data_IF_526767167628
#
_entry.id   IF_526767167628
#
_cell.length_a   1.000
_cell.length_b   1.000
_cell.length_c   1.000
_cell.angle_alpha   90.00
_cell.angle_beta   90.00
_cell.angle_gamma   90.00
#
_symmetry.space_group_name_H-M   'P 1'
#
loop_
_entity.id
_entity.type
_entity.pdbx_description
1 polymer ?
#
# COMPACT_ATOMS: atom_id res chain seq x y z
N UNK A 1 -21.63 16.94 -22.59
CA UNK A 1 -21.63 16.24 -21.29
C UNK A 1 -20.97 16.31 -20.42
N UNK A 2 -21.18 15.96 -19.47
CA UNK A 2 -20.14 16.21 -17.81
C UNK A 2 -18.98 15.43 -18.27
N UNK A 3 -17.90 15.71 -18.16
CA UNK A 3 -16.88 14.14 -17.87
C UNK A 3 -17.59 12.77 -17.00
N UNK A 4 -17.56 11.96 -16.90
CA UNK A 4 -17.46 10.91 -15.62
C UNK A 4 -16.29 11.29 -14.65
N UNK A 5 -16.81 11.10 -13.37
CA UNK A 5 -15.46 10.81 -12.22
C UNK A 5 -15.28 9.65 -11.91
N UNK A 6 -13.94 9.43 -11.61
CA UNK A 6 -13.33 8.01 -11.18
C UNK A 6 -12.54 8.11 -9.58
N UNK A 7 -12.62 7.93 -8.98
CA UNK A 7 -11.74 8.14 -7.00
C UNK A 7 -11.31 6.64 -7.14
N UNK A 8 -9.52 7.02 -7.34
CA UNK A 8 -9.03 6.01 -6.84
C UNK A 8 -8.44 5.63 -5.26
N UNK A 9 -8.13 4.73 -4.74
CA UNK A 9 -7.81 4.33 -3.62
C UNK A 9 -6.13 4.63 -3.68
N UNK A 10 -5.57 5.14 -2.32
CA UNK A 10 -3.93 4.93 -2.39
C UNK A 10 -3.22 4.00 -2.15
N UNK A 11 -3.19 3.42 -0.66
CA UNK A 11 -3.08 2.15 -0.21
C UNK A 11 -3.22 1.17 -0.97
N UNK A 12 -2.34 0.17 -1.47
CA UNK A 12 -2.23 -0.89 -1.96
C UNK A 12 -2.79 -1.07 -3.57
N UNK A 13 -3.16 0.25 -4.00
CA UNK A 13 -3.61 0.75 -5.17
C UNK A 13 -2.73 1.72 -6.20
N UNK A 14 -2.04 2.66 -5.67
CA UNK A 14 -0.63 3.44 -6.48
C UNK A 14 0.44 3.20 -5.18
N UNK A 15 0.27 3.16 -3.89
CA UNK A 15 1.31 3.48 -3.25
C UNK A 15 1.16 1.88 -2.61
N UNK A 16 2.92 1.17 -2.64
CA UNK A 16 2.56 -0.02 -2.27
C UNK A 16 2.77 -0.30 -0.68
N UNK A 17 1.89 -0.34 -0.08
CA UNK A 17 1.74 -0.13 1.58
C UNK A 17 1.93 -1.69 2.23
N UNK A 18 1.29 -2.40 1.28
CA UNK A 18 2.00 -3.71 2.18
C UNK A 18 3.17 -4.22 1.59
N UNK A 19 3.42 -4.20 0.62
CA UNK A 19 5.12 -4.56 0.30
C UNK A 19 6.20 -3.93 1.32
N UNK A 20 5.98 -2.40 1.19
CA UNK A 20 6.38 -1.48 2.57
C UNK A 20 6.52 -2.18 3.64
N UNK A 21 5.34 -2.63 3.92
CA UNK A 21 5.06 -3.16 5.66
C UNK A 21 5.77 -4.47 5.66
N UNK A 22 5.57 -5.45 5.03
CA UNK A 22 6.40 -6.66 4.91
C UNK A 22 8.02 -6.41 5.22
N UNK A 23 8.40 -5.61 4.59
CA UNK A 23 9.98 -4.85 4.33
C UNK A 23 10.38 -4.85 5.64
N UNK A 24 9.67 -3.85 6.23
CA UNK A 24 9.88 -3.05 7.67
C UNK A 24 9.85 -4.32 8.70
N UNK A 25 8.67 -5.14 8.41
CA UNK A 25 8.32 -6.53 9.75
C UNK A 25 9.44 -7.17 9.74
N UNK A 26 9.87 -7.74 8.28
CA UNK A 26 11.05 -8.79 8.12
C UNK A 26 12.22 -7.99 9.04
N UNK A 27 12.75 -6.74 8.74
CA UNK A 27 13.81 -6.23 9.56
C UNK A 27 14.12 -6.37 11.09
N UNK A 28 12.82 -6.17 11.45
CA UNK A 28 12.57 -5.79 12.75
C UNK A 28 12.64 -7.58 13.48
N UNK A 29 11.79 -8.36 12.97
CA UNK A 29 11.64 -9.55 13.57
C UNK A 29 12.24 -10.70 12.82
N UNK A 30 13.09 -10.62 11.45
CA UNK A 30 13.67 -11.79 10.95
C UNK A 30 12.89 -12.74 10.13
N UNK A 31 11.59 -12.65 10.44
CA UNK A 31 10.66 -13.73 9.94
C UNK A 31 10.95 -14.41 8.68
N UNK A 32 11.15 -13.37 7.76
CA UNK A 32 11.25 -14.15 6.35
C UNK A 32 9.71 -14.02 5.74
N UNK A 33 8.53 -14.02 5.84
CA UNK A 33 7.32 -13.10 5.81
C UNK A 33 7.23 -12.72 3.86
N UNK A 34 6.63 -13.71 3.42
CA UNK A 34 6.49 -13.03 1.86
C UNK A 34 4.77 -12.62 1.91
N UNK A 35 4.98 -11.95 0.65
CA UNK A 35 3.32 -11.62 0.26
C UNK A 35 2.06 -13.18 -0.17
N UNK A 36 2.88 -13.73 -0.94
CA UNK A 36 2.46 -15.48 -0.79
C UNK A 36 1.68 -15.88 0.49
N UNK A 37 3.04 -15.62 1.33
CA UNK A 37 2.09 -16.14 2.93
C UNK A 37 1.27 -15.90 3.61
N UNK A 38 0.54 -13.97 3.13
CA UNK A 38 -0.03 -13.79 3.34
C UNK A 38 -1.53 -14.12 3.06
N UNK A 39 -1.48 -14.87 1.90
CA UNK A 39 -3.00 -15.19 0.81
C UNK A 39 -4.14 -15.60 1.73
N UNK A 40 -5.10 -14.98 1.66
CA UNK A 40 -6.18 -14.77 2.79
C UNK A 40 -6.09 -14.65 4.00
N UNK A 41 -5.36 -14.20 4.54
CA UNK A 41 -4.62 -13.53 6.00
C UNK A 41 -4.28 -12.41 6.36
N UNK A 42 -4.73 -11.60 7.37
CA UNK A 42 -3.87 -10.60 7.53
C UNK A 42 -2.50 -10.45 8.46
N UNK A 43 -1.78 -9.78 8.06
CA UNK A 43 -0.27 -9.88 8.65
C UNK A 43 -0.72 -10.22 10.18
N UNK A 44 -1.16 -9.44 10.94
CA UNK A 44 -1.44 -9.42 12.28
C UNK A 44 -1.41 -11.25 12.80
N UNK A 45 -1.99 -12.06 12.01
CA UNK A 45 -2.31 -13.27 12.21
C UNK A 45 -1.07 -13.90 12.32
N UNK A 46 -0.13 -13.57 11.03
CA UNK A 46 1.36 -14.14 10.96
C UNK A 46 2.05 -13.81 12.05
N UNK A 47 2.04 -13.13 12.49
CA UNK A 47 2.88 -12.07 13.69
C UNK A 47 2.33 -11.80 15.22
N UNK A 48 1.80 -13.04 15.50
CA UNK A 48 0.79 -12.75 16.88
C UNK A 48 1.64 -12.12 18.06
N UNK A 49 3.06 -12.40 17.82
CA UNK A 49 3.49 -12.07 19.15
C UNK A 49 4.12 -10.43 19.17
N UNK A 50 3.89 -9.95 17.89
CA UNK A 50 4.45 -8.59 17.87
C UNK A 50 3.24 -7.61 17.31
N UNK A 51 2.28 -7.69 18.55
CA UNK A 51 1.21 -6.96 18.31
C UNK A 51 1.26 -5.83 18.85
N UNK A 52 0.73 -4.50 17.78
CA UNK A 52 1.76 -3.59 17.65
C UNK A 52 2.75 -2.92 16.79
N UNK A 53 3.29 -3.94 16.86
CA UNK A 53 4.60 -3.31 15.35
C UNK A 53 4.13 -2.71 14.16
N UNK A 54 2.93 -3.38 13.43
CA UNK A 54 2.43 -3.14 11.83
C UNK A 54 1.76 -1.30 12.46
N UNK A 55 1.35 -1.07 13.51
CA UNK A 55 0.89 0.36 13.82
C UNK A 55 1.71 0.94 13.96
N UNK A 56 2.93 0.69 14.92
CA UNK A 56 4.34 1.54 14.94
C UNK A 56 5.13 2.03 13.62
N UNK A 57 4.83 1.11 12.78
CA UNK A 57 5.71 1.04 11.41
C UNK A 57 4.66 1.94 11.20
N UNK A 58 3.58 2.29 10.54
CA UNK A 58 2.61 2.86 9.85
C UNK A 58 2.94 3.98 10.74
N UNK A 59 3.12 4.10 11.89
CA UNK A 59 3.62 5.81 12.44
C UNK A 59 4.80 6.24 12.47
N UNK A 60 5.72 5.47 11.46
CA UNK A 60 7.06 5.80 11.81
C UNK A 60 6.79 7.07 10.74
N UNK A 61 7.77 8.48 10.96
CA UNK A 61 8.00 9.68 10.08
C UNK A 61 8.91 8.90 8.80
N UNK A 62 8.19 9.41 7.96
CA UNK A 62 8.60 9.34 6.39
C UNK A 62 8.06 7.99 5.75
N UNK A 63 7.19 7.69 6.79
CA UNK A 63 6.97 5.50 6.04
C UNK A 63 6.19 5.76 4.78
N UNK A 64 4.98 6.81 4.69
CA UNK A 64 4.02 6.56 3.46
C UNK A 64 5.02 7.82 2.37
N UNK A 65 6.42 8.27 2.86
CA UNK A 65 6.69 9.44 1.79
C UNK A 65 7.29 8.52 0.77
N UNK A 66 7.93 7.29 1.36
CA UNK A 66 8.95 6.32 0.77
C UNK A 66 8.70 5.20 0.22
N UNK A 67 6.59 5.35 -0.02
CA UNK A 67 6.21 4.17 -1.05
C UNK A 67 6.60 4.20 -2.11
N UNK A 68 6.85 2.83 -2.65
CA UNK A 68 6.87 2.35 -4.25
C UNK A 68 5.76 2.89 -4.98
N UNK A 69 5.81 3.52 -5.77
CA UNK A 69 4.73 3.22 -6.72
C UNK A 69 4.19 2.03 -7.58
N UNK A 70 2.99 1.80 -6.94
CA UNK A 70 2.65 0.46 -7.63
C UNK A 70 2.97 0.72 -9.70
N UNK A 71 3.57 -1.05 -10.13
CA UNK A 71 3.57 -0.44 -11.76
C UNK A 71 2.74 -0.07 -12.21
N UNK A 72 3.13 0.90 -13.23
CA UNK A 72 2.35 1.63 -14.23
C UNK A 72 0.58 2.44 -13.88
N UNK A 73 0.87 2.37 -12.58
CA UNK A 73 0.02 3.24 -11.87
C UNK A 73 0.32 4.85 -12.26
N UNK A 74 1.37 5.34 -12.37
CA UNK A 74 1.71 6.94 -12.97
C UNK A 74 0.81 6.57 -14.36
N UNK A 75 1.61 5.81 -15.40
CA UNK A 75 1.10 6.09 -16.66
C UNK A 75 -0.53 6.13 -16.57
N UNK A 76 -0.96 4.93 -16.23
CA UNK A 76 -2.66 4.49 -16.33
C UNK A 76 -3.18 5.44 -15.85
N UNK A 77 -2.86 6.46 -14.56
CA UNK A 77 -3.72 7.62 -14.40
C UNK A 77 -3.91 8.70 -15.05
N UNK A 78 -2.70 8.76 -15.45
CA UNK A 78 -2.27 9.93 -16.43
C UNK A 78 -3.06 10.13 -17.55
N UNK A 79 -3.28 8.83 -18.46
CA UNK A 79 -4.21 8.31 -19.70
C UNK A 79 -5.98 8.07 -19.00
N UNK A 80 -6.00 8.07 -18.22
CA UNK A 80 -7.49 8.21 -17.65
C UNK A 80 -8.07 9.65 -17.01
N UNK A 81 -6.73 10.22 -16.66
CA UNK A 81 -6.97 11.84 -16.65
C UNK A 81 -6.78 13.02 -17.47
N UNK A 82 -6.48 12.09 -18.82
CA UNK A 82 -7.50 12.54 -20.11
C UNK A 82 -9.12 12.53 -20.58
N UNK A 83 -9.67 11.61 -19.81
CA UNK A 83 -10.54 11.31 -20.36
C UNK A 83 -12.16 11.60 -19.13
N UNK A 84 -11.75 11.27 -17.95
CA UNK A 84 -11.96 11.35 -16.51
C UNK A 84 -11.90 12.22 -15.79
N UNK A 85 -12.81 12.82 -14.81
CA UNK A 85 -12.37 13.81 -13.59
C UNK A 85 -12.24 12.41 -12.80
N UNK A 86 -10.51 12.75 -12.32
CA UNK A 86 -9.94 11.55 -11.34
C UNK A 86 -9.63 12.23 -9.98
N UNK A 87 -9.80 11.55 -9.20
CA UNK A 87 -9.88 12.08 -7.18
C UNK A 87 -9.37 11.08 -6.87
N UNK A 88 -8.08 11.23 -6.40
CA UNK A 88 -7.68 10.61 -5.38
C UNK A 88 -7.95 10.59 -4.04
N UNK A 89 -8.80 9.57 -3.46
CA UNK A 89 -9.39 9.07 -1.54
C UNK A 89 -8.75 8.30 -0.94
N UNK A 90 -8.23 8.53 0.25
CA UNK A 90 -7.51 7.84 0.83
C UNK A 90 -7.38 7.72 2.70
#
# INVERSE_FOLDING_TARGET
>A
MARKSIAIDMDEVLADTLGAIIEAVNIETKLGITMESLHGQKLNHVIPEHDGLVRDILRAPEFFRHLKVIPHAQEVVENLNEHYDVYIAT
#
